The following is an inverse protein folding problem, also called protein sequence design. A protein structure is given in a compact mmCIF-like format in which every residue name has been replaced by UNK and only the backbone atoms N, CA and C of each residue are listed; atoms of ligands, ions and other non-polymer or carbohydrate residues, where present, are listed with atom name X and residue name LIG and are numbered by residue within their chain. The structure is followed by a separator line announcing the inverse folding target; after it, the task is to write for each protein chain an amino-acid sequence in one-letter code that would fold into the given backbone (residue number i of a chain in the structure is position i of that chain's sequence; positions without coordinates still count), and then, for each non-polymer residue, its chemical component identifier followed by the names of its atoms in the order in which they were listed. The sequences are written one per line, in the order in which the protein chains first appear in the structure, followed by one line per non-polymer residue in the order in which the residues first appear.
data_IF_482170324240
#
_entry.id   IF_482170324240
#
_cell.length_a   1.000
_cell.length_b   1.000
_cell.length_c   1.000
_cell.angle_alpha   90.00
_cell.angle_beta   90.00
_cell.angle_gamma   90.00
#
_symmetry.space_group_name_H-M   'P 1'
#
loop_
_entity.id
_entity.type
_entity.pdbx_description
1 polymer ?
#
# COMPACT_ATOMS: atom_id res chain seq x y z
N UNK A 1 -5.97 -8.03 38.92
CA UNK A 1 -6.48 -7.86 37.74
C UNK A 1 -6.44 -8.52 36.64
N UNK A 2 -7.11 -8.61 35.38
CA UNK A 2 -5.84 -9.33 34.35
C UNK A 2 -6.28 -8.48 33.17
N UNK A 3 -5.00 -8.62 32.78
CA UNK A 3 -4.88 -7.94 31.76
C UNK A 3 -5.29 -8.80 30.10
N UNK A 4 -5.87 -8.61 29.15
CA UNK A 4 -6.51 -8.79 28.23
C UNK A 4 -5.45 -8.33 27.56
N UNK A 5 -4.82 -9.65 26.10
CA UNK A 5 -3.99 -9.56 25.58
C UNK A 5 -5.02 -8.99 24.03
N UNK A 6 -4.23 -7.90 23.56
CA UNK A 6 -5.09 -7.42 21.57
C UNK A 6 -3.90 -7.91 21.03
N UNK A 7 -2.63 -7.72 21.26
CA UNK A 7 -1.26 -8.28 20.45
C UNK A 7 -0.28 -8.90 20.75
N UNK A 8 0.58 -9.40 20.65
CA UNK A 8 1.96 -9.63 21.41
C UNK A 8 2.91 -8.54 22.78
N UNK A 9 2.92 -7.81 21.65
CA UNK A 9 3.23 -6.05 22.59
C UNK A 9 2.22 -5.48 23.82
N UNK A 10 0.80 -5.35 23.16
CA UNK A 10 -0.07 -4.39 23.73
C UNK A 10 -1.35 -5.43 24.89
N UNK A 11 -1.29 -5.49 25.75
CA UNK A 11 -2.54 -5.81 26.44
C UNK A 11 -3.61 -4.36 27.05
N UNK A 12 -5.21 -4.29 27.21
CA UNK A 12 -5.44 -4.10 27.66
C UNK A 12 -6.44 -4.55 29.08
N UNK A 13 -6.86 -3.26 30.01
CA UNK A 13 -7.29 -3.91 31.48
C UNK A 13 -8.06 -2.93 31.53
N UNK A 14 -9.14 -2.94 32.82
CA UNK A 14 -9.99 -2.15 33.43
C UNK A 14 -8.96 -1.19 34.43
N UNK A 15 -9.49 -0.37 35.62
CA UNK A 15 -8.87 0.42 36.30
C UNK A 15 -7.98 -0.35 37.29
N UNK A 16 -6.64 -0.05 37.39
CA UNK A 16 -5.42 -0.24 37.85
C UNK A 16 -5.56 0.20 39.36
N UNK A 17 -5.21 -0.59 40.33
CA UNK A 17 -4.82 0.28 41.46
C UNK A 17 -3.72 -0.29 42.05
N UNK A 18 -3.24 1.04 42.34
CA UNK A 18 -1.97 1.21 43.28
C UNK A 18 -0.78 0.10 43.02
N UNK A 19 -1.64 -0.82 44.08
CA UNK A 19 -1.03 -2.35 44.73
C UNK A 19 -0.78 -3.32 42.91
N UNK A 20 -1.69 -3.36 42.22
CA UNK A 20 -1.29 -4.18 41.06
C UNK A 20 0.01 -4.01 39.99
N UNK A 21 0.80 -2.43 40.28
CA UNK A 21 1.66 -2.06 39.21
C UNK A 21 2.89 -3.23 39.63
N UNK A 22 3.48 -3.72 41.01
CA UNK A 22 4.43 -4.49 41.05
C UNK A 22 4.19 -5.64 40.39
N UNK A 23 2.92 -6.31 40.48
CA UNK A 23 2.48 -7.60 39.82
C UNK A 23 2.92 -7.47 38.12
N UNK A 24 2.38 -5.98 37.78
CA UNK A 24 2.68 -6.40 36.50
C UNK A 24 3.65 -6.18 36.07
N UNK A 25 4.97 -5.30 36.71
CA UNK A 25 6.19 -5.45 36.35
C UNK A 25 6.83 -7.04 36.91
N UNK A 26 6.28 -7.59 37.29
CA UNK A 26 6.63 -8.76 37.94
C UNK A 26 6.94 -9.79 36.35
N UNK A 27 5.43 -9.58 36.09
CA UNK A 27 4.82 -10.19 34.78
C UNK A 27 5.44 -9.81 33.43
N UNK A 28 6.48 -8.61 33.36
CA UNK A 28 7.21 -8.16 32.18
C UNK A 28 6.77 -7.34 31.56
N UNK A 29 5.88 -6.75 32.22
CA UNK A 29 5.33 -5.46 31.34
C UNK A 29 6.75 -4.29 31.53
N UNK A 30 6.46 -3.57 30.59
CA UNK A 30 7.45 -2.07 31.01
C UNK A 30 7.20 -0.85 30.87
N UNK A 31 5.98 -0.74 29.98
CA UNK A 31 5.01 0.80 29.93
C UNK A 31 3.78 0.71 30.43
N UNK A 32 2.85 1.47 31.09
CA UNK A 32 1.80 1.82 31.36
C UNK A 32 1.53 2.75 30.54
N UNK A 33 0.64 2.42 29.66
CA UNK A 33 -0.66 4.05 29.85
C UNK A 33 -2.02 4.05 30.03
N UNK A 34 -2.32 5.06 30.82
CA UNK A 34 -3.36 5.50 31.11
C UNK A 34 -4.02 6.67 30.22
N UNK A 35 -5.42 5.97 29.81
CA UNK A 35 -6.18 6.86 29.31
C UNK A 35 -7.35 7.03 29.61
N UNK A 36 -7.30 7.25 31.13
CA UNK A 36 -8.83 7.49 32.01
C UNK A 36 -8.12 8.84 32.38
N UNK A 37 -9.02 9.97 31.85
CA UNK A 37 -8.94 11.44 32.96
C UNK A 37 -9.14 11.11 34.59
N UNK A 38 -8.78 11.99 35.01
CA UNK A 38 -8.64 12.28 36.40
C UNK A 38 -10.33 12.75 36.85
N UNK A 39 -10.37 12.04 37.88
CA UNK A 39 -11.79 12.44 38.63
C UNK A 39 -12.85 12.17 38.00
N UNK A 40 -12.91 10.88 37.08
CA UNK A 40 -14.68 10.29 36.55
C UNK A 40 -14.66 9.83 37.88
N UNK A 41 -14.87 9.01 38.49
CA UNK A 41 -15.25 8.50 39.47
C UNK A 41 -14.45 8.83 41.50
N UNK A 42 -15.05 8.84 42.42
CA UNK A 42 -14.80 9.07 43.55
C UNK A 42 -13.29 7.96 44.07
N UNK A 43 -13.56 6.98 43.89
CA UNK A 43 -12.62 5.64 44.03
C UNK A 43 -11.65 5.18 43.08
N UNK A 44 -11.83 6.72 42.05
CA UNK A 44 -10.24 6.47 41.13
C UNK A 44 -9.30 6.98 41.99
N UNK A 45 -8.01 6.22 41.61
CA UNK A 45 -7.06 6.21 42.25
C UNK A 45 -6.00 7.64 42.09
N UNK A 46 -6.75 8.23 40.58
CA UNK A 46 -5.89 9.31 40.30
C UNK A 46 -4.64 8.66 39.37
N UNK A 47 -3.82 9.74 38.53
CA UNK A 47 -2.81 9.90 37.60
C UNK A 47 -1.34 9.43 38.09
N UNK A 48 -1.51 10.90 39.17
CA UNK A 48 -0.44 10.75 39.80
C UNK A 48 0.25 9.48 41.00
N UNK A 49 -1.13 8.91 41.22
CA UNK A 49 -0.73 8.00 42.66
C UNK A 49 -0.49 6.85 41.63
N UNK A 50 -0.95 6.72 40.37
CA UNK A 50 -0.36 5.63 39.14
C UNK A 50 0.86 5.57 39.16
N UNK A 51 1.33 7.04 38.95
CA UNK A 51 2.48 7.12 37.93
C UNK A 51 3.26 6.93 38.86
N UNK A 52 2.69 7.59 40.37
CA UNK A 52 4.08 6.99 41.52
C UNK A 52 4.12 5.42 41.78
N UNK A 53 2.95 4.53 41.50
CA UNK A 53 2.99 3.38 41.68
C UNK A 53 4.17 2.64 40.74
N UNK A 54 3.52 3.33 39.37
CA UNK A 54 4.52 2.40 38.36
C UNK A 54 5.69 2.91 38.22
N UNK A 55 6.33 3.89 38.76
CA UNK A 55 7.28 4.19 38.93
C UNK A 55 8.71 3.81 39.63
N UNK A 56 7.79 3.41 41.09
CA UNK A 56 7.99 2.62 42.18
C UNK A 56 8.76 0.96 42.04
N UNK A 57 7.49 0.41 40.98
CA UNK A 57 7.58 -1.01 40.44
C UNK A 57 8.55 -1.06 39.53
N UNK A 58 9.11 0.30 38.62
CA UNK A 58 10.41 0.38 37.66
C UNK A 58 9.40 0.27 36.39
N UNK A 59 8.30 0.43 36.36
CA UNK A 59 7.44 0.77 34.87
C UNK A 59 7.68 1.97 34.39
N UNK A 60 7.59 2.37 33.34
CA UNK A 60 7.40 3.76 32.39
C UNK A 60 6.19 3.99 33.23
N UNK A 61 5.34 5.13 32.84
CA UNK A 61 4.43 5.62 32.69
C UNK A 61 4.03 7.03 31.85
N UNK A 62 3.21 6.71 31.16
CA UNK A 62 2.65 7.64 30.23
C UNK A 62 0.72 8.00 30.01
N UNK A 63 0.65 9.11 30.64
CA UNK A 63 -0.46 9.94 30.79
C UNK A 63 -1.08 10.34 29.43
N UNK A 64 -2.47 9.59 28.74
CA UNK A 64 -2.69 10.26 27.37
C UNK A 64 -4.67 9.97 27.63
N UNK A 65 -4.97 11.33 28.73
CA UNK A 65 -6.47 11.39 29.16
C UNK A 65 -7.45 11.20 28.23
N UNK A 66 -7.91 10.50 27.40
CA UNK A 66 -9.11 10.40 26.19
C UNK A 66 -10.62 10.25 26.92
N UNK A 67 -11.50 10.68 26.49
CA UNK A 67 -12.88 10.11 26.03
C UNK A 67 -13.42 9.44 25.06
N UNK A 68 -14.32 8.96 25.11
CA UNK A 68 -15.20 7.83 24.18
C UNK A 68 -15.50 9.16 22.94
N UNK A 69 -15.71 10.52 23.64
CA UNK A 69 -15.83 11.42 22.71
C UNK A 69 -14.87 12.43 22.08
N UNK A 70 -13.84 12.32 22.80
CA UNK A 70 -12.46 13.24 22.57
C UNK A 70 -11.21 12.54 22.34
N UNK A 71 -11.43 11.14 21.32
CA UNK A 71 -10.33 11.01 20.96
C UNK A 71 -9.81 11.75 19.63
N UNK A 72 -8.22 12.64 19.50
CA UNK A 72 -8.06 12.84 18.67
C UNK A 72 -7.08 12.42 17.72
N UNK A 73 -6.91 13.07 16.64
CA UNK A 73 -5.85 12.17 15.67
C UNK A 73 -4.09 12.66 16.32
N UNK A 74 -3.64 13.30 17.24
CA UNK A 74 -2.51 13.52 18.02
C UNK A 74 -2.27 12.69 19.27
N UNK A 75 -3.68 12.18 20.03
CA UNK A 75 -3.53 11.25 20.77
C UNK A 75 -3.15 9.80 20.56
N UNK A 76 -4.30 9.74 19.74
CA UNK A 76 -4.51 8.13 19.04
C UNK A 76 -2.38 8.27 18.54
N UNK A 77 -1.71 9.24 17.87
CA UNK A 77 -0.23 8.94 17.39
C UNK A 77 0.41 8.78 18.39
N UNK A 78 0.14 9.80 19.99
CA UNK A 78 1.26 9.56 20.99
C UNK A 78 0.87 8.00 21.60
N UNK A 79 -0.59 7.56 21.37
CA UNK A 79 -0.47 6.22 22.20
C UNK A 79 -0.22 4.81 21.37
N UNK A 80 0.34 5.21 19.62
CA UNK A 80 1.09 4.33 18.82
C UNK A 80 2.52 4.57 18.88
N UNK A 81 2.89 5.72 19.38
CA UNK A 81 4.73 5.85 19.56
C UNK A 81 5.32 5.44 20.68
N UNK A 82 4.11 5.38 21.61
CA UNK A 82 4.42 5.02 23.00
C UNK A 82 4.36 3.52 22.80
N UNK A 83 3.80 2.61 22.03
CA UNK A 83 3.76 1.44 22.12
C UNK A 83 5.44 0.87 21.35
N UNK A 84 5.44 1.68 20.30
CA UNK A 84 6.42 1.23 19.45
C UNK A 84 7.82 1.35 20.36
N UNK A 85 7.97 3.20 21.03
CA UNK A 85 9.19 2.96 21.40
C UNK A 85 9.41 2.13 23.07
N UNK A 86 8.34 1.74 23.39
CA UNK A 86 8.08 0.60 25.00
C UNK A 86 9.91 -0.41 24.44
N UNK A 87 10.13 -0.58 25.55
CA UNK A 87 11.13 -1.80 25.16
C UNK A 87 10.78 -3.14 25.34
N UNK A 88 9.28 -2.97 25.88
CA UNK A 88 8.65 -4.36 25.96
C UNK A 88 6.91 -4.42 25.99
N UNK A 89 6.49 -5.22 26.96
CA UNK A 89 5.08 -5.67 26.54
C UNK A 89 4.43 -4.03 26.98
N UNK A 90 3.82 -3.73 27.04
CA UNK A 90 2.87 -2.44 26.83
C UNK A 90 1.24 -2.81 27.84
N UNK A 91 1.39 -2.51 28.67
CA UNK A 91 -0.58 -2.25 29.65
C UNK A 91 -1.37 -0.96 29.43
N UNK A 92 -1.90 -0.92 28.37
CA UNK A 92 -2.84 0.32 28.10
C UNK A 92 -4.48 0.07 29.58
N UNK A 93 -4.86 0.71 29.78
CA UNK A 93 -5.82 0.84 30.82
C UNK A 93 -6.66 2.54 30.74
N UNK A 94 -7.77 2.27 31.21
CA UNK A 94 -8.36 3.09 31.23
C UNK A 94 -9.63 2.95 32.43
N UNK A 95 -11.12 3.60 32.72
CA UNK A 95 -12.04 2.67 33.74
C UNK A 95 -12.26 0.87 33.06
N UNK A 96 -12.12 0.32 32.04
CA UNK A 96 -13.12 -0.78 31.32
C UNK A 96 -12.12 -1.60 30.33
N UNK A 97 -10.93 -0.19 30.19
CA UNK A 97 -10.29 -1.38 29.08
C UNK A 97 -10.37 -0.21 27.71
N UNK A 98 -12.32 0.01 27.17
CA UNK A 98 -12.50 -0.06 26.01
C UNK A 98 -11.83 0.89 25.25
N UNK A 99 -11.39 2.21 26.03
CA UNK A 99 -10.95 3.28 25.96
C UNK A 99 -9.31 3.08 24.96
N UNK A 100 -9.10 1.95 25.55
CA UNK A 100 -7.45 1.70 25.00
C UNK A 100 -7.23 0.63 24.19
N UNK A 101 -8.55 0.12 24.02
CA UNK A 101 -8.51 -1.15 22.85
C UNK A 101 -9.20 -0.54 21.28
N UNK A 102 -9.99 1.10 21.06
CA UNK A 102 -10.26 1.89 20.19
C UNK A 102 -9.07 2.66 20.02
N UNK A 103 -8.55 3.42 21.02
CA UNK A 103 -7.13 4.30 20.65
C UNK A 103 -6.14 3.22 19.75
N UNK A 104 -6.20 1.79 19.79
CA UNK A 104 -5.40 1.09 18.93
C UNK A 104 -5.70 0.40 17.79
N UNK A 105 -7.02 0.27 17.80
CA UNK A 105 -7.59 0.29 16.38
C UNK A 105 -7.51 1.33 15.38
N UNK A 106 -7.42 2.89 16.24
CA UNK A 106 -7.59 4.11 15.66
C UNK A 106 -5.82 4.32 15.21
N UNK A 107 -5.11 3.80 15.86
CA UNK A 107 -3.60 3.53 15.28
C UNK A 107 -3.20 3.37 14.65
N UNK A 108 -4.54 2.35 13.50
CA UNK A 108 -4.16 1.86 12.53
C UNK A 108 -3.34 0.21 12.48
N UNK A 109 -2.97 -0.15 14.25
CA UNK A 109 -1.88 -1.06 14.21
C UNK A 109 -2.90 -2.72 13.88
N UNK A 110 -4.24 -2.43 14.29
CA UNK A 110 -4.96 -3.44 13.85
C UNK A 110 -5.17 -4.26 12.29
N UNK A 111 -5.21 -2.97 11.14
CA UNK A 111 -5.03 -2.96 10.19
C UNK A 111 -3.72 -3.50 9.78
N UNK A 112 -2.78 -3.27 10.11
CA UNK A 112 -1.18 -3.49 10.40
C UNK A 112 -1.44 -5.01 10.47
N UNK A 113 -1.99 -5.84 11.85
CA UNK A 113 -1.38 -7.05 12.06
C UNK A 113 -2.96 -7.79 11.57
N UNK A 114 -3.33 -7.36 10.61
CA UNK A 114 -4.12 -8.14 9.42
C UNK A 114 -5.59 -8.63 9.81
N UNK A 115 -6.37 -7.50 11.56
CA UNK A 115 -7.44 -7.79 12.34
C UNK A 115 -8.68 -7.97 11.42
N UNK A 116 -9.34 -8.82 11.30
CA UNK A 116 -10.91 -8.94 10.84
C UNK A 116 -11.61 -8.07 11.52
N UNK A 117 -12.56 -7.79 11.21
CA UNK A 117 -13.61 -6.79 12.11
C UNK A 117 -14.04 -7.80 13.39
N UNK A 118 -14.46 -9.50 12.80
CA UNK A 118 -14.79 -10.26 13.56
C UNK A 118 -13.85 -10.42 14.47
N UNK A 119 -12.66 -10.72 14.55
CA UNK A 119 -11.23 -10.82 15.30
C UNK A 119 -11.48 -9.73 16.55
N UNK A 120 -11.76 -8.31 15.85
CA UNK A 120 -11.88 -7.43 16.82
C UNK A 120 -13.21 -7.14 17.87
N UNK A 121 -13.83 -7.47 17.25
CA UNK A 121 -15.33 -7.60 18.05
C UNK A 121 -15.28 -9.17 19.10
N UNK A 122 -14.53 -9.80 18.80
CA UNK A 122 -14.06 -11.00 19.41
C UNK A 122 -13.55 -10.20 21.07
N UNK A 123 -12.35 -9.70 20.73
CA UNK A 123 -11.33 -9.15 21.46
C UNK A 123 -12.32 -7.89 22.47
N UNK A 124 -13.35 -7.14 21.26
CA UNK A 124 -13.97 -6.14 22.32
C UNK A 124 -15.06 -6.84 22.97
N UNK A 125 -15.10 -7.82 22.84
CA UNK A 125 -16.19 -8.74 23.83
C UNK A 125 -15.28 -9.29 25.32
N UNK A 126 -14.23 -9.59 24.88
CA UNK A 126 -13.77 -9.90 26.25
C UNK A 126 -13.50 -9.12 26.91
N UNK A 127 -13.20 -7.68 26.80
CA UNK A 127 -13.11 -6.47 27.34
C UNK A 127 -14.71 -5.71 27.78
N UNK A 128 -15.78 -6.78 27.84
CA UNK A 128 -16.89 -6.20 28.19
C UNK A 128 -17.66 -5.17 27.42
N UNK A 129 -16.95 -4.56 25.42
CA UNK A 129 -18.03 -4.06 25.04
C UNK A 129 -19.02 -5.06 23.66
N UNK A 130 -20.13 -4.64 24.22
CA UNK A 130 -21.45 -5.35 23.48
C UNK A 130 -20.96 -5.42 21.86
N UNK A 131 -20.91 -6.70 21.23
CA UNK A 131 -20.79 -7.03 20.17
C UNK A 131 -21.16 -6.06 18.62
N UNK A 132 -22.43 -5.75 18.88
CA UNK A 132 -23.08 -4.80 18.70
C UNK A 132 -22.58 -3.48 18.69
N UNK A 133 -22.17 -2.56 19.31
CA UNK A 133 -22.08 -1.61 19.43
C UNK A 133 -20.63 -1.54 19.60
N UNK A 134 -19.41 -2.79 19.44
CA UNK A 134 -18.12 -2.73 18.88
C UNK A 134 -17.77 -2.78 17.02
N UNK A 135 -19.31 -3.42 16.61
CA UNK A 135 -19.88 -3.38 15.26
C UNK A 135 -20.36 -1.65 14.64
N UNK A 136 -20.93 -1.03 15.17
CA UNK A 136 -21.36 -0.08 14.81
C UNK A 136 -19.89 0.84 15.26
N UNK A 137 -19.43 1.10 15.96
CA UNK A 137 -17.87 1.74 16.24
C UNK A 137 -17.07 1.61 15.44
N UNK A 138 -17.03 0.57 15.11
CA UNK A 138 -15.74 0.02 13.86
C UNK A 138 -16.38 0.44 13.01
N UNK A 139 -17.28 0.24 12.34
CA UNK A 139 -18.22 0.60 10.90
C UNK A 139 -17.89 2.54 10.56
N UNK A 140 -18.25 2.95 11.82
CA UNK A 140 -17.92 4.28 11.90
C UNK A 140 -16.73 5.17 11.77
N UNK A 141 -16.06 4.38 12.61
CA UNK A 141 -14.42 4.72 13.10
C UNK A 141 -12.74 4.45 12.75
N UNK A 142 -13.35 2.73 12.20
CA UNK A 142 -12.43 2.01 11.13
C UNK A 142 -12.96 2.48 10.39
N UNK A 143 -12.74 3.95 9.50
CA UNK A 143 -12.67 4.80 7.87
C UNK A 143 -11.36 4.10 7.18
N UNK A 144 -11.25 2.99 7.05
CA UNK A 144 -10.94 2.21 5.68
C UNK A 144 -11.58 3.22 4.77
N UNK A 145 -11.28 4.57 4.46
CA UNK A 145 -12.25 5.23 3.82
C UNK A 145 -12.19 4.62 2.15
N UNK A 146 -13.39 4.29 1.85
CA UNK A 146 -13.67 3.83 0.63
C UNK A 146 -13.75 5.00 -0.74
N UNK A 147 -12.48 4.54 -1.28
CA UNK A 147 -12.16 5.75 -2.81
C UNK A 147 -12.94 5.42 -3.67
N UNK A 148 -13.75 6.33 -4.16
CA UNK A 148 -14.01 6.38 -5.31
C UNK A 148 -13.09 6.16 -6.29
N UNK A 149 -12.87 4.81 -7.33
CA UNK A 149 -12.39 4.52 -8.59
C UNK A 149 -12.65 4.24 -9.45
N UNK A 150 -12.10 5.21 -10.67
CA UNK A 150 -12.09 5.51 -12.05
C UNK A 150 -11.36 4.82 -12.91
N UNK A 151 -11.30 3.59 -13.83
CA UNK A 151 -10.00 2.88 -14.51
C UNK A 151 -10.39 3.70 -15.84
N UNK A 152 -9.35 3.79 -16.53
CA UNK A 152 -9.19 4.21 -17.78
C UNK A 152 -8.41 3.17 -18.68
N UNK A 153 -9.35 2.38 -19.68
CA UNK A 153 -7.99 1.29 -20.41
C UNK A 153 -8.09 1.93 -21.69
N UNK A 154 -6.53 1.89 -22.26
CA UNK A 154 -5.73 2.33 -22.88
C UNK A 154 -5.60 0.97 -23.76
N UNK A 155 -6.17 0.93 -25.00
CA UNK A 155 -6.47 -0.16 -26.29
C UNK A 155 -5.52 -0.32 -26.23
N UNK A 156 -4.14 -0.22 -26.53
CA UNK A 156 -2.78 -0.62 -27.65
C UNK A 156 -1.87 -1.12 -26.91
N UNK A 157 -1.98 -1.22 -25.43
CA UNK A 157 -1.21 -1.36 -24.83
C UNK A 157 -1.81 -2.66 -23.97
N UNK A 158 -3.37 -2.08 -23.42
CA UNK A 158 -4.41 -2.87 -22.23
C UNK A 158 -3.78 -2.23 -21.00
N UNK A 159 -3.46 -1.75 -20.89
CA UNK A 159 -2.61 -0.84 -19.74
C UNK A 159 -4.39 -0.17 -19.06
N UNK A 160 -4.43 -0.27 -17.74
CA UNK A 160 -5.68 0.56 -17.10
C UNK A 160 -4.80 1.30 -15.93
N UNK A 161 -5.53 2.78 -16.58
CA UNK A 161 -4.86 3.87 -15.36
C UNK A 161 -5.90 4.05 -14.67
N UNK A 162 -5.71 4.49 -14.06
CA UNK A 162 -6.45 4.93 -12.36
C UNK A 162 -6.04 6.12 -11.84
N UNK A 163 -7.80 6.92 -11.63
CA UNK A 163 -7.87 7.82 -10.63
C UNK A 163 -8.45 7.46 -9.41
N UNK A 164 -7.67 7.73 -8.56
CA UNK A 164 -8.64 7.07 -7.09
C UNK A 164 -8.74 8.29 -6.01
N UNK A 165 -9.96 8.76 -5.88
CA UNK A 165 -10.64 10.00 -5.16
C UNK A 165 -10.62 9.73 -3.76
N UNK A 166 -11.10 10.43 -3.13
CA UNK A 166 -12.06 10.52 -1.27
C UNK A 166 -12.92 11.44 -1.95
N UNK A 167 -14.18 11.15 -1.74
CA UNK A 167 -15.33 11.53 -1.98
C UNK A 167 -15.46 12.41 -1.55
N UNK A 168 -15.19 12.75 0.08
CA UNK A 168 -15.04 13.60 1.32
C UNK A 168 -14.80 14.91 1.25
N UNK A 169 -13.51 14.75 0.73
CA UNK A 169 -12.15 15.71 0.05
C UNK A 169 -12.35 16.30 -1.37
N UNK A 170 -12.79 15.39 -1.94
CA UNK A 170 -12.19 15.62 -3.96
C UNK A 170 -10.62 15.63 -3.95
N UNK A 171 -10.01 14.82 -3.03
CA UNK A 171 -8.78 14.91 -3.47
C UNK A 171 -8.89 13.82 -3.93
N UNK A 172 -7.78 13.65 -5.09
CA UNK A 172 -7.43 12.20 -5.94
C UNK A 172 -6.04 12.16 -5.91
N UNK A 173 -5.60 11.11 -6.29
CA UNK A 173 -4.45 10.17 -7.21
C UNK A 173 -4.74 9.70 -8.33
N UNK A 174 -4.15 9.80 -9.44
CA UNK A 174 -3.42 9.49 -10.52
C UNK A 174 -2.42 8.06 -10.43
N UNK A 175 -2.89 7.10 -11.19
CA UNK A 175 -1.79 5.90 -10.75
C UNK A 175 -1.97 5.30 -12.06
N UNK A 176 -0.39 5.29 -12.46
CA UNK A 176 -0.09 4.12 -13.93
C UNK A 176 0.08 5.14 -14.90
N UNK A 177 -0.07 6.80 -15.45
CA UNK A 177 -0.81 6.88 -16.24
C UNK A 177 -0.04 7.25 -17.44
N UNK A 178 -0.85 6.86 -18.67
CA UNK A 178 0.04 6.54 -19.92
C UNK A 178 0.22 7.83 -20.74
N UNK A 179 1.32 7.98 -21.28
CA UNK A 179 1.94 8.68 -22.09
C UNK A 179 2.05 8.06 -24.03
N UNK A 180 1.17 8.40 -24.43
CA UNK A 180 0.80 7.89 -25.80
C UNK A 180 1.63 7.27 -26.76
N UNK A 181 2.22 6.64 -27.18
CA UNK A 181 3.74 6.38 -27.88
C UNK A 181 3.38 5.21 -29.54
N UNK A 182 3.77 6.00 -30.76
CA UNK A 182 3.71 5.15 -31.58
C UNK A 182 5.39 4.78 -31.95
N UNK A 183 5.16 3.00 -31.58
CA UNK A 183 6.99 3.06 -32.32
C UNK A 183 6.89 3.11 -33.89
N UNK A 184 6.52 2.81 -34.44
CA UNK A 184 6.29 3.14 -35.86
C UNK A 184 7.13 4.92 -36.59
N UNK A 185 6.49 5.92 -36.39
CA UNK A 185 6.60 6.67 -36.36
C UNK A 185 7.46 7.98 -35.07
N UNK A 186 7.81 7.45 -34.09
CA UNK A 186 8.62 7.73 -32.83
C UNK A 186 7.46 9.43 -32.22
N UNK A 187 6.37 8.91 -32.39
CA UNK A 187 5.27 10.39 -32.36
C UNK A 187 5.17 9.50 -30.73
N UNK A 188 4.80 10.96 -29.68
CA UNK A 188 4.35 10.84 -28.41
C UNK A 188 3.13 11.43 -28.68
N UNK A 189 1.70 11.24 -28.11
CA UNK A 189 0.76 12.31 -27.65
C UNK A 189 0.46 12.02 -26.39
N UNK A 190 -0.54 13.29 -26.27
CA UNK A 190 -0.65 13.16 -24.64
C UNK A 190 -2.90 12.80 -24.27
N UNK A 191 -3.29 12.03 -25.55
CA UNK A 191 -4.67 11.66 -25.64
C UNK A 191 -4.88 11.17 -23.90
N UNK A 192 -3.98 10.17 -23.78
CA UNK A 192 -4.70 9.57 -22.40
C UNK A 192 -4.48 10.39 -21.45
N UNK A 193 -3.52 10.61 -21.00
CA UNK A 193 -3.00 11.79 -20.02
C UNK A 193 -4.23 13.17 -19.85
N UNK A 194 -4.85 13.84 -21.14
CA UNK A 194 -5.21 14.60 -20.97
C UNK A 194 -7.10 14.12 -21.10
N UNK A 195 -7.84 12.78 -21.32
CA UNK A 195 -8.92 12.18 -20.53
C UNK A 195 -8.78 12.41 -19.15
N UNK A 196 -7.79 11.61 -18.68
CA UNK A 196 -7.81 11.95 -16.87
C UNK A 196 -7.74 13.15 -16.63
N UNK A 197 -7.42 14.72 -16.84
CA UNK A 197 -7.07 15.67 -16.78
C UNK A 197 -8.53 15.87 -16.90
N UNK A 198 -9.44 16.09 -17.83
CA UNK A 198 -10.53 16.15 -18.40
C UNK A 198 -11.57 15.71 -17.61
N UNK A 199 -11.45 14.50 -17.10
CA UNK A 199 -12.40 13.93 -15.58
C UNK A 199 -12.27 14.09 -14.26
N UNK A 200 -11.11 14.42 -14.28
CA UNK A 200 -10.25 15.23 -12.69
C UNK A 200 -11.45 16.44 -13.07
N UNK A 201 -11.44 17.00 -13.94
CA UNK A 201 -11.94 18.73 -13.90
C UNK A 201 -13.51 18.33 -13.89
N UNK A 202 -13.89 17.22 -14.44
CA UNK A 202 -15.25 17.67 -15.02
C UNK A 202 -15.92 17.15 -13.39
N UNK A 203 -15.19 16.23 -11.93
CA UNK A 203 -15.51 15.97 -11.15
C UNK A 203 -15.24 16.78 -9.66
N UNK A 204 -14.48 17.80 -10.38
CA UNK A 204 -14.66 18.90 -9.42
C UNK A 204 -13.21 18.26 -8.55
N UNK A 205 -12.00 17.50 -9.38
CA UNK A 205 -11.31 16.88 -7.84
C UNK A 205 -9.98 17.51 -7.97
N UNK A 206 -9.21 17.73 -6.85
CA UNK A 206 -7.43 18.21 -6.88
C UNK A 206 -6.46 17.02 -6.57
N UNK A 207 -5.62 17.27 -7.58
CA UNK A 207 -4.53 16.08 -7.88
C UNK A 207 -3.32 16.02 -6.92
N UNK A 208 -3.32 15.50 -5.33
CA UNK A 208 -2.13 15.39 -4.80
C UNK A 208 -1.10 14.18 -5.02
N UNK A 209 -1.38 13.55 -5.80
CA UNK A 209 -0.56 12.54 -6.23
C UNK A 209 -0.32 11.83 -7.51
N UNK A 210 0.92 11.59 -8.12
CA UNK A 210 1.17 11.16 -9.03
C UNK A 210 1.75 9.81 -9.05
N UNK A 211 1.01 8.33 -8.73
CA UNK A 211 2.23 7.38 -8.81
C UNK A 211 2.19 6.06 -9.89
N UNK A 212 3.70 5.97 -9.95
CA UNK A 212 3.65 4.80 -10.51
C UNK A 212 3.99 3.33 -9.71
N UNK A 213 3.34 2.21 -10.22
CA UNK A 213 3.57 1.09 -9.57
C UNK A 213 4.99 0.46 -9.27
N UNK A 214 5.21 0.96 -10.85
CA UNK A 214 6.58 -0.14 -10.98
C UNK A 214 7.05 0.89 -12.34
N UNK A 215 8.50 1.00 -13.26
CA UNK A 215 9.01 1.02 -14.26
C UNK A 215 8.55 0.46 -15.25
N UNK A 216 7.13 0.70 -16.15
CA UNK A 216 6.40 0.03 -16.98
C UNK A 216 7.51 -0.45 -18.25
N UNK A 217 6.92 -1.38 -19.04
CA UNK A 217 7.96 -1.91 -20.27
C UNK A 217 6.75 -2.43 -21.14
N UNK A 218 5.78 -1.64 -20.87
CA UNK A 218 5.09 -1.29 -22.24
C UNK A 218 4.36 -0.44 -22.69
N UNK A 219 4.31 0.72 -22.08
CA UNK A 219 3.44 2.04 -21.99
C UNK A 219 4.63 2.95 -21.83
N UNK A 220 4.69 4.35 -21.98
CA UNK A 220 5.29 5.07 -21.43
C UNK A 220 4.83 6.00 -20.46
N UNK A 221 5.07 6.11 -19.38
CA UNK A 221 4.46 7.21 -17.94
C UNK A 221 4.67 8.55 -18.90
N UNK A 222 3.03 9.19 -18.14
CA UNK A 222 2.52 10.76 -18.51
C UNK A 222 3.00 11.24 -17.16
N UNK A 223 3.59 10.72 -16.16
CA UNK A 223 4.05 11.05 -14.70
C UNK A 223 4.35 12.67 -14.90
N UNK A 224 5.25 12.69 -15.25
CA UNK A 224 6.33 14.39 -15.53
C UNK A 224 5.03 14.97 -16.72
N UNK A 225 4.51 14.88 -17.21
CA UNK A 225 3.51 15.75 -18.19
C UNK A 225 2.37 16.16 -17.21
N UNK A 226 1.93 14.89 -16.41
CA UNK A 226 0.79 15.28 -15.01
C UNK A 226 1.70 16.33 -14.20
N UNK A 227 2.49 15.76 -13.94
CA UNK A 227 3.09 16.78 -12.81
C UNK A 227 3.41 18.46 -13.42
N UNK A 228 3.94 18.38 -14.57
CA UNK A 228 4.15 19.82 -15.03
C UNK A 228 2.84 20.68 -15.33
N UNK A 229 1.95 19.64 -15.19
CA UNK A 229 0.52 20.31 -15.44
C UNK A 229 -0.70 20.48 -14.18
N UNK A 230 -0.27 20.06 -13.23
CA UNK A 230 -1.10 20.03 -12.03
C UNK A 230 -0.19 20.12 -10.71
N UNK A 231 0.98 20.73 -10.77
CA UNK A 231 2.32 20.78 -9.54
C UNK A 231 2.26 19.40 -8.96
N UNK A 232 1.87 18.39 -8.90
CA UNK A 232 1.47 17.40 -7.74
C UNK A 232 2.61 16.76 -8.11
N UNK A 233 3.01 15.91 -6.63
CA UNK A 233 4.16 15.25 -6.59
C UNK A 233 4.44 14.15 -7.28
N UNK A 234 5.33 13.50 -7.85
CA UNK A 234 5.38 12.23 -8.17
C UNK A 234 6.26 11.09 -7.48
N UNK A 235 5.75 10.34 -6.88
CA UNK A 235 6.34 9.02 -6.69
C UNK A 235 6.26 7.54 -7.25
N UNK A 236 7.17 6.51 -6.31
CA UNK A 236 7.00 5.56 -7.01
C UNK A 236 7.69 4.41 -6.13
N UNK A 237 8.00 3.23 -6.12
CA UNK A 237 8.95 1.87 -5.10
C UNK A 237 10.58 2.55 -5.07
N UNK A 238 10.90 2.58 -3.90
CA UNK A 238 12.44 3.13 -3.71
C UNK A 238 13.79 1.81 -4.53
N UNK A 239 12.79 0.64 -4.76
CA UNK A 239 13.90 0.04 -5.46
C UNK A 239 14.16 0.44 -6.84
N UNK A 240 13.62 1.33 -7.34
CA UNK A 240 13.22 1.74 -8.52
C UNK A 240 14.79 2.11 -9.16
N UNK A 241 15.67 2.07 -8.16
CA UNK A 241 17.05 2.56 -8.24
C UNK A 241 17.53 0.99 -8.67
N UNK A 242 17.44 0.09 -8.12
CA UNK A 242 17.73 -1.12 -8.90
C UNK A 242 17.83 -1.76 -10.36
N UNK A 243 16.60 -1.21 -10.74
CA UNK A 243 16.37 -0.96 -12.35
C UNK A 243 16.65 -0.11 -13.08
N UNK A 244 16.88 1.14 -12.90
CA UNK A 244 18.14 2.25 -13.28
C UNK A 244 19.01 1.56 -13.06
N UNK A 245 19.81 1.11 -12.20
CA UNK A 245 21.29 0.62 -12.39
C UNK A 245 21.07 -0.69 -13.31
N UNK A 246 20.75 -1.59 -13.38
CA UNK A 246 20.32 -2.45 -14.59
C UNK A 246 20.33 -1.98 -15.59
N UNK A 247 19.15 -0.94 -16.15
CA UNK A 247 18.98 -0.35 -17.38
C UNK A 247 19.99 0.00 -18.18
N UNK A 248 20.10 1.17 -16.90
CA UNK A 248 21.88 2.22 -17.53
C UNK A 248 22.87 1.05 -18.47
N UNK A 249 23.27 0.15 -17.41
CA UNK A 249 23.93 -1.09 -17.89
C UNK A 249 23.47 -1.31 -19.64
N UNK A 250 22.67 -1.89 -19.37
CA UNK A 250 21.53 -2.41 -21.01
C UNK A 250 21.77 -1.25 -21.77
N UNK A 251 21.13 0.15 -21.66
CA UNK A 251 20.93 1.13 -22.94
C UNK A 251 22.87 1.51 -23.02
N UNK A 252 24.03 1.48 -22.06
CA UNK A 252 25.05 1.74 -22.31
C UNK A 252 25.22 3.18 -21.71
N UNK A 253 24.16 3.67 -20.48
CA UNK A 253 24.07 5.02 -19.93
C UNK A 253 25.50 5.27 -18.71
N UNK A 254 26.51 5.85 -19.03
CA UNK A 254 27.39 5.80 -17.85
C UNK A 254 27.15 6.82 -16.73
N UNK A 255 26.46 7.96 -17.48
CA UNK A 255 26.42 9.48 -16.77
C UNK A 255 24.84 9.27 -16.33
N UNK A 256 23.91 8.19 -16.56
CA UNK A 256 22.29 8.14 -16.01
C UNK A 256 23.08 8.02 -14.17
N UNK A 257 22.08 9.10 -13.94
CA UNK A 257 21.89 9.21 -12.32
C UNK A 257 20.83 8.26 -12.04
N UNK A 258 21.24 6.88 -11.21
CA UNK A 258 20.54 5.85 -10.88
C UNK A 258 20.41 5.77 -9.10
N UNK A 259 19.89 7.28 -9.23
CA UNK A 259 19.19 7.40 -7.64
C UNK A 259 18.26 7.41 -7.04
N UNK A 260 17.04 7.60 -8.35
CA UNK A 260 15.95 7.61 -7.68
C UNK A 260 15.09 9.16 -7.45
N UNK A 261 15.83 10.19 -7.85
CA UNK A 261 15.92 11.73 -7.50
C UNK A 261 14.69 12.37 -8.76
N UNK A 262 14.39 11.52 -9.86
CA UNK A 262 13.94 11.96 -10.64
C UNK A 262 12.34 11.93 -10.32
N UNK A 263 12.02 11.12 -9.22
CA UNK A 263 10.44 11.33 -8.41
C UNK A 263 10.58 12.10 -7.21
N UNK A 264 9.72 12.85 -6.66
CA UNK A 264 9.71 13.71 -5.44
C UNK A 264 9.73 12.87 -4.05
N UNK A 265 9.12 11.32 -4.54
CA UNK A 265 9.34 10.56 -2.91
C UNK A 265 9.68 8.97 -3.67
N UNK A 266 10.34 8.46 -2.82
CA UNK A 266 10.64 7.42 -3.09
C UNK A 266 10.07 6.18 -1.84
N UNK A 267 9.38 5.41 -1.99
CA UNK A 267 8.52 4.72 -0.79
C UNK A 267 9.03 3.32 -0.91
N UNK A 268 9.12 2.88 0.24
CA UNK A 268 9.77 1.97 0.97
C UNK A 268 8.77 0.76 1.68
N UNK A 269 8.85 -0.40 1.50
CA UNK A 269 7.79 -1.67 2.28
C UNK A 269 7.28 -1.17 3.41
N UNK A 270 5.81 -0.92 3.63
CA UNK A 270 5.52 -0.62 4.86
C UNK A 270 5.08 1.03 5.06
N UNK A 271 5.95 1.81 3.70
CA UNK A 271 5.42 3.33 4.07
C UNK A 271 4.12 3.73 3.51
N UNK A 272 3.56 4.68 4.56
CA UNK A 272 2.18 5.23 4.60
C UNK A 272 2.08 6.80 4.29
N UNK A 273 0.88 6.93 3.90
CA UNK A 273 0.70 8.21 3.06
C UNK A 273 -1.02 8.01 2.82
N UNK A 274 -1.29 9.41 2.32
CA UNK A 274 -3.00 9.77 2.48
C UNK A 274 -3.30 10.30 0.97
N UNK A 275 -4.69 9.90 0.72
CA UNK A 275 -5.54 10.19 -0.38
C UNK A 275 -6.28 11.14 0.12
N UNK A 276 -6.09 12.49 0.05
CA UNK A 276 -7.22 13.55 0.97
C UNK A 276 -7.12 12.65 2.73
N UNK A 277 -8.68 12.38 3.06
CA UNK A 277 -8.41 11.95 4.21
C UNK A 277 -8.31 10.34 4.48
N UNK A 278 -8.35 9.71 3.54
CA UNK A 278 -8.28 8.23 3.33
C UNK A 278 -6.99 7.80 3.23
N UNK A 279 -6.76 6.82 4.44
CA UNK A 279 -4.96 6.48 4.76
C UNK A 279 -4.54 5.15 3.48
N UNK A 280 -2.84 5.14 3.18
CA UNK A 280 -2.62 4.76 2.38
C UNK A 280 -1.29 4.08 2.36
N UNK A 281 -1.11 2.73 2.32
CA UNK A 281 0.47 2.16 2.54
C UNK A 281 0.45 1.34 1.23
N UNK A 282 2.05 1.56 1.18
CA UNK A 282 3.13 0.63 0.54
C UNK A 282 2.92 -0.52 0.60
N UNK A 283 2.92 -2.24 -0.22
CA UNK A 283 3.68 -3.31 -0.39
C UNK A 283 4.74 -3.43 -1.09
N UNK A 284 5.95 -3.88 -0.84
CA UNK A 284 6.65 -4.27 -1.73
C UNK A 284 6.24 -5.35 -2.01
N UNK A 285 5.99 -5.58 -3.54
CA UNK A 285 5.69 -7.18 -4.69
C UNK A 285 6.36 -7.26 -5.62
N UNK A 286 7.59 -7.68 -5.38
CA UNK A 286 8.55 -7.90 -6.34
C UNK A 286 7.87 -9.14 -7.23
N UNK A 287 8.52 -9.37 -8.21
CA UNK A 287 8.50 -10.69 -8.83
C UNK A 287 8.38 -10.76 -10.46
N UNK A 288 7.09 -9.62 -11.11
CA UNK A 288 7.17 -9.19 -12.09
C UNK A 288 8.38 -8.32 -12.56
N UNK A 289 8.82 -7.63 -11.70
CA UNK A 289 9.71 -6.50 -12.06
C UNK A 289 10.38 -6.65 -9.92
N UNK A 290 11.93 -6.21 -10.43
CA UNK A 290 12.78 -5.77 -8.86
C UNK A 290 11.93 -4.65 -8.69
N UNK A 291 10.78 -4.12 -8.78
CA UNK A 291 10.98 -2.64 -8.26
C UNK A 291 9.54 -2.69 -7.73
N UNK A 292 8.55 -3.53 -8.18
CA UNK A 292 7.21 -3.62 -8.27
C UNK A 292 6.71 -3.56 -7.07
N UNK A 293 5.46 -2.63 -6.35
CA UNK A 293 4.95 -2.26 -5.50
C UNK A 293 2.89 -2.40 -5.29
N UNK A 294 2.49 -2.58 -4.76
CA UNK A 294 1.37 -2.55 -4.14
C UNK A 294 0.67 -1.49 -3.52
N UNK A 295 0.04 -0.44 -4.26
CA UNK A 295 -0.48 0.61 -3.08
C UNK A 295 -2.19 0.55 -2.74
N UNK A 296 -1.97 0.16 -1.27
CA UNK A 296 -3.06 -0.46 -0.76
C UNK A 296 -4.09 0.87 -0.73
N UNK A 297 -4.88 1.75 -0.60
CA UNK A 297 -5.85 2.85 -0.44
C UNK A 297 -7.24 2.77 0.17
N UNK A 298 -7.16 2.74 1.41
CA UNK A 298 -8.63 2.58 1.66
C UNK A 298 -8.83 0.98 1.68
N UNK A 299 -9.96 0.67 0.64
CA UNK A 299 -10.76 -0.93 0.59
C UNK A 299 -10.23 -1.50 -1.02
N UNK A 300 -8.84 -0.28 -1.57
CA UNK A 300 -8.59 -0.71 -3.01
C UNK A 300 -6.82 -0.81 -3.06
N UNK A 301 -6.99 -2.45 -3.13
CA UNK A 301 -5.39 -2.40 -3.87
C UNK A 301 -5.02 -2.18 -5.03
N UNK A 302 -4.19 -1.35 -5.62
CA UNK A 302 -3.67 -1.23 -7.14
C UNK A 302 -2.27 -2.21 -7.26
N UNK A 303 -2.55 -3.28 -7.70
CA UNK A 303 -1.63 -4.18 -7.90
C UNK A 303 -0.69 -4.86 -8.96
N UNK A 304 -1.10 -3.76 -9.90
CA UNK A 304 -0.13 -3.75 -11.23
C UNK A 304 0.02 -5.20 -11.42
N UNK A 305 0.62 -5.49 -12.58
CA UNK A 305 1.27 -6.87 -13.26
C UNK A 305 2.09 -7.58 -11.79
N UNK A 306 0.62 -8.03 -11.52
CA UNK A 306 1.12 -9.27 -10.46
C UNK A 306 0.00 -10.39 -10.28
N UNK A 307 -1.05 -9.92 -10.44
CA UNK A 307 -2.23 -10.46 -10.18
C UNK A 307 -3.08 -9.85 -11.62
N UNK A 308 -3.28 -10.50 -12.64
CA UNK A 308 -4.48 -10.22 -13.70
C UNK A 308 -6.31 -10.49 -13.13
N UNK A 309 -6.95 -9.93 -13.84
CA UNK A 309 -8.23 -10.40 -13.73
C UNK A 309 -8.64 -12.05 -13.75
N UNK A 310 -8.99 -12.85 -12.48
CA UNK A 310 -9.28 -14.29 -12.13
C UNK A 310 -9.51 -14.42 -13.39
N UNK A 311 -9.92 -15.00 -14.84
CA UNK A 311 -9.74 -15.58 -15.46
C UNK A 311 -8.59 -15.28 -16.55
N UNK A 312 -7.66 -14.53 -16.55
CA UNK A 312 -5.99 -13.84 -17.30
C UNK A 312 -5.19 -14.20 -16.24
N UNK A 313 -5.29 -14.92 -14.82
CA UNK A 313 -3.99 -15.57 -14.24
C UNK A 313 -2.96 -14.06 -13.61
N UNK A 314 -1.60 -14.50 -13.70
CA UNK A 314 -0.94 -13.04 -13.46
C UNK A 314 0.02 -13.12 -14.80
N UNK A 315 0.43 -11.96 -13.72
CA UNK A 315 1.83 -11.65 -15.10
C UNK A 315 2.98 -12.29 -15.09
N UNK A 316 3.85 -12.09 -16.29
CA UNK A 316 5.20 -13.30 -16.59
C UNK A 316 5.93 -12.14 -15.83
N UNK A 317 7.44 -13.50 -15.56
CA UNK A 317 8.11 -13.48 -14.23
C UNK A 317 9.63 -13.24 -15.43
N UNK A 318 10.23 -13.16 -16.48
CA UNK A 318 11.01 -13.33 -16.87
C UNK A 318 11.48 -12.11 -17.84
N UNK A 319 11.22 -11.03 -17.21
CA UNK A 319 12.27 -9.57 -17.30
C UNK A 319 13.37 -9.96 -16.83
N UNK A 320 14.34 -9.11 -17.01
CA UNK A 320 15.72 -9.01 -16.48
C UNK A 320 15.17 -8.76 -15.01
N UNK A 321 15.48 -8.83 -14.17
CA UNK A 321 15.24 -9.37 -12.61
C UNK A 321 13.99 -9.82 -12.20
N UNK A 322 13.27 -10.57 -13.26
CA UNK A 322 11.84 -11.42 -13.17
C UNK A 322 12.29 -12.47 -12.14
N UNK A 323 11.41 -12.83 -11.49
CA UNK A 323 11.20 -13.95 -10.67
C UNK A 323 9.92 -14.61 -10.20
N UNK A 324 9.99 -15.69 -10.90
CA UNK A 324 8.44 -16.73 -10.72
C UNK A 324 8.24 -16.88 -8.58
N UNK A 325 9.43 -17.30 -8.04
CA UNK A 325 9.14 -17.65 -6.70
C UNK A 325 8.57 -16.11 -6.59
N UNK A 326 9.60 -14.90 -6.67
CA UNK A 326 9.13 -13.67 -5.83
C UNK A 326 8.18 -13.59 -5.87
N UNK A 327 7.58 -13.25 -6.85
CA UNK A 327 6.40 -13.49 -7.24
C UNK A 327 4.83 -14.40 -6.64
N UNK A 328 5.11 -15.35 -6.67
CA UNK A 328 4.03 -15.80 -5.72
C UNK A 328 4.40 -15.73 -4.64
N UNK A 329 5.29 -15.25 -3.19
CA UNK A 329 4.97 -14.62 -2.22
C UNK A 329 4.93 -13.51 -2.16
N UNK A 330 4.68 -12.27 -2.99
CA UNK A 330 3.84 -11.10 -3.07
C UNK A 330 2.79 -11.57 -3.60
N UNK A 331 2.11 -11.94 -4.72
CA UNK A 331 0.97 -12.85 -4.48
C UNK A 331 0.32 -13.10 -3.07
N UNK A 332 1.02 -14.10 -2.38
CA UNK A 332 0.30 -14.53 -1.07
C UNK A 332 0.23 -13.53 -0.29
N UNK A 333 1.08 -12.41 0.03
CA UNK A 333 1.14 -11.25 0.75
C UNK A 333 -0.33 -10.50 0.47
N UNK A 334 -0.39 -10.18 -0.81
CA UNK A 334 -1.20 -9.58 -1.51
C UNK A 334 -3.09 -10.10 -1.29
N UNK A 335 -2.85 -11.63 -1.40
CA UNK A 335 -4.01 -12.31 -1.17
C UNK A 335 -3.92 -12.54 0.47
N UNK A 336 -3.44 -11.84 1.43
CA UNK A 336 -3.40 -12.54 2.72
C UNK A 336 -3.86 -10.64 3.36
N UNK A 337 -4.31 -10.23 2.36
CA UNK A 337 -5.23 -8.73 2.77
C UNK A 337 -6.91 -9.50 3.09
N UNK A 338 -7.56 -8.92 3.67
CA UNK A 338 -9.31 -8.75 3.57
C UNK A 338 -9.79 -9.36 2.25
N UNK A 339 -10.48 -10.84 2.09
CA UNK A 339 -10.92 -11.47 1.28
C UNK A 339 -12.49 -10.01 0.23
N UNK A 340 -12.54 -9.01 1.28
CA UNK A 340 -13.46 -7.80 0.13
C UNK A 340 -12.49 -6.79 -0.44
N UNK A 341 -11.20 -7.19 0.13
CA UNK A 341 -10.33 -5.69 -0.75
C UNK A 341 -10.36 -6.01 -2.07
N UNK A 342 -10.49 -4.94 -2.60
CA UNK A 342 -10.96 -4.57 -3.81
C UNK A 342 -9.34 -4.86 -4.22
N UNK A 343 -9.09 -5.43 -5.98
CA UNK A 343 -7.63 -5.88 -6.51
C UNK A 343 -8.65 -5.16 -7.84
N UNK A 344 -7.36 -3.89 -8.03
CA UNK A 344 -7.45 -3.30 -9.28
C UNK A 344 -5.91 -3.84 -10.11
N UNK A 345 -6.13 -4.09 -11.23
CA UNK A 345 -4.71 -4.58 -11.78
C UNK A 345 -4.35 -3.89 -12.73
N UNK A 346 -3.23 -4.04 -13.22
CA UNK A 346 -2.45 -3.16 -13.93
C UNK A 346 -3.06 -2.92 -15.42
N UNK A 347 -3.33 -4.60 -16.03
CA UNK A 347 -3.46 -4.58 -17.62
C UNK A 347 -4.68 -5.56 -17.80
N UNK A 348 -5.30 -5.60 -18.55
CA UNK A 348 -6.57 -6.32 -18.81
C UNK A 348 -6.18 -6.84 -20.86
N UNK A 349 -6.17 -7.72 -21.20
CA UNK A 349 -6.23 -8.68 -22.36
C UNK A 349 -7.43 -9.53 -22.85
N UNK A 350 -8.30 -9.10 -22.58
CA UNK A 350 -9.39 -9.22 -22.90
C UNK A 350 -9.89 -10.68 -23.48
N UNK A 351 -9.38 -11.40 -22.46
CA UNK A 351 -9.39 -13.31 -23.40
C UNK A 351 -10.70 -13.36 -23.57
N UNK A 352 -11.14 -14.23 -24.49
CA UNK A 352 -12.03 -14.85 -25.17
C UNK A 352 -12.86 -13.94 -26.00
N UNK A 353 -12.51 -12.70 -26.03
CA UNK A 353 -13.14 -11.53 -26.98
C UNK A 353 -13.90 -10.48 -25.52
N UNK A 354 -13.85 -10.91 -24.83
CA UNK A 354 -14.96 -10.09 -23.54
C UNK A 354 -14.40 -8.38 -23.59
N UNK A 355 -15.34 -7.54 -22.78
CA UNK A 355 -14.85 -6.62 -22.42
C UNK A 355 -13.79 -6.38 -21.32
N UNK A 356 -12.96 -4.78 -22.04
CA UNK A 356 -12.11 -5.24 -20.50
C UNK A 356 -12.54 -4.78 -18.86
N UNK A 357 -11.70 -5.17 -18.20
CA UNK A 357 -12.07 -5.67 -17.02
C UNK A 357 -10.93 -5.41 -16.06
N UNK A 358 -11.56 -4.40 -14.93
CA UNK A 358 -9.99 -4.26 -14.00
C UNK A 358 -10.16 -4.55 -12.75
N UNK A 359 -11.47 -4.97 -12.35
CA UNK A 359 -11.90 -5.19 -10.38
C UNK A 359 -12.47 -6.35 -10.27
N UNK A 360 -11.02 -6.99 -9.11
CA UNK A 360 -11.87 -8.09 -8.70
C UNK A 360 -11.66 -7.35 -7.34
N UNK A 361 -11.85 -9.08 -6.26
CA UNK A 361 -11.73 -9.07 -4.74
C UNK A 361 -10.34 -10.33 -4.58
N UNK A 362 -9.80 -10.08 -3.87
CA UNK A 362 -9.23 -11.06 -2.67
C UNK A 362 -9.57 -12.28 -2.64
N UNK A 363 -11.48 -12.70 -2.51
CA UNK A 363 -11.63 -13.81 -2.62
C UNK A 363 -12.00 -14.19 -3.76
N UNK A 364 -11.84 -13.57 -4.84
CA UNK A 364 -12.40 -13.80 -5.99
C UNK A 364 -10.96 -14.55 -6.91
N UNK A 365 -10.13 -13.61 -6.49
CA UNK A 365 -8.80 -14.52 -6.93
C UNK A 365 -8.25 -15.56 -6.22
N UNK A 366 -9.14 -16.05 -5.39
CA UNK A 366 -8.49 -17.15 -4.13
C UNK A 366 -9.66 -18.44 -4.41
N UNK A 367 -10.34 -17.60 -5.51
CA UNK A 367 -11.66 -18.93 -5.59
C UNK A 367 -11.61 -19.05 -7.40
N UNK A 368 -10.92 -18.37 -8.00
CA UNK A 368 -11.27 -18.60 -9.65
C UNK A 368 -10.07 -18.45 -10.25
N UNK A 369 -8.89 -17.68 -9.94
CA UNK A 369 -7.43 -17.25 -10.24
C UNK A 369 -7.03 -19.00 -11.06
N UNK A 370 -6.75 -19.29 -12.29
CA UNK A 370 -6.27 -20.53 -12.50
C UNK A 370 -4.60 -20.91 -12.16
N UNK A 371 -4.08 -19.93 -11.94
CA UNK A 371 -2.71 -19.93 -11.87
C UNK A 371 -2.51 -19.80 -9.99
N UNK A 372 -3.37 -19.81 -9.48
CA UNK A 372 -3.34 -19.75 -8.19
C UNK A 372 -4.19 -20.99 -6.89
N UNK A 373 -5.30 -21.21 -7.55
CA UNK A 373 -6.38 -22.04 -7.15
C UNK A 373 -5.70 -23.28 -7.01
N UNK A 374 -5.43 -23.79 -5.56
CA UNK A 374 -4.71 -25.08 -5.59
C UNK A 374 -3.26 -25.14 -5.76
N UNK A 375 -2.62 -24.46 -6.25
CA UNK A 375 -1.35 -24.80 -6.21
C UNK A 375 -0.47 -24.14 -4.86
N UNK A 376 0.82 -25.27 -5.13
CA UNK A 376 1.94 -24.68 -4.15
C UNK A 376 3.12 -23.26 -4.54
N UNK A 377 4.12 -23.16 -4.44
CA UNK A 377 4.96 -22.26 -4.44
C UNK A 377 5.92 -23.02 -5.64
N UNK A 378 6.08 -24.20 -5.67
CA UNK A 378 6.84 -25.25 -6.94
C UNK A 378 5.91 -25.50 -8.08
N UNK A 379 4.21 -25.51 -7.21
CA UNK A 379 3.46 -25.43 -9.05
C UNK A 379 2.77 -24.46 -9.72
N UNK A 380 3.10 -23.34 -9.11
CA UNK A 380 3.09 -21.78 -9.89
C UNK A 380 4.88 -21.74 -10.41
N UNK A 381 5.97 -21.58 -9.77
CA UNK A 381 7.04 -21.27 -10.37
C UNK A 381 7.22 -22.41 -11.88
N UNK A 382 6.60 -23.87 -11.74
CA UNK A 382 6.82 -24.09 -12.75
C UNK A 382 6.05 -23.99 -13.62
N UNK A 383 4.49 -23.80 -13.34
CA UNK A 383 3.97 -22.65 -14.53
C UNK A 383 4.09 -21.92 -14.92
N UNK A 384 4.50 -20.81 -14.12
CA UNK A 384 4.91 -19.61 -14.86
C UNK A 384 6.39 -19.19 -15.35
N UNK A 385 7.07 -20.22 -15.42
CA UNK A 385 8.60 -20.05 -16.10
C UNK A 385 8.07 -21.55 -17.47
N UNK A 386 7.72 -21.88 -17.33
CA UNK A 386 6.77 -23.03 -18.55
C UNK A 386 6.20 -21.98 -19.82
N UNK A 387 5.07 -21.35 -18.92
CA UNK A 387 4.78 -19.72 -19.69
C UNK A 387 5.40 -18.88 -20.24
N UNK A 388 6.34 -18.50 -19.26
CA UNK A 388 7.10 -17.29 -20.04
C UNK A 388 8.43 -17.63 -20.99
N UNK A 389 8.64 -18.96 -21.69
CA UNK A 389 9.44 -19.07 -22.34
C UNK A 389 8.64 -19.37 -23.35
N UNK A 390 7.17 -19.09 -23.60
CA UNK A 390 6.37 -19.85 -24.97
C UNK A 390 6.10 -17.95 -25.35
N UNK A 391 6.58 -16.49 -24.33
CA UNK A 391 5.88 -15.31 -24.64
C UNK A 391 6.96 -14.70 -25.21
N UNK A 392 6.68 -13.92 -26.53
CA UNK A 392 7.74 -12.58 -26.81
C UNK A 392 7.62 -11.70 -25.55
N UNK A 393 8.84 -11.12 -25.64
CA UNK A 393 9.11 -9.85 -24.97
C UNK A 393 8.10 -8.58 -25.82
N UNK A 394 7.75 -7.75 -24.57
CA UNK A 394 6.66 -6.78 -24.46
C UNK A 394 7.31 -5.88 -25.80
N UNK A 395 6.43 -5.80 -26.75
CA UNK A 395 6.89 -4.66 -27.96
C UNK A 395 7.41 -3.65 -27.53
N UNK A 396 7.00 -2.77 -26.46
CA UNK A 396 7.77 -1.23 -26.14
C UNK A 396 8.73 -1.97 -25.19
N UNK A 397 9.37 -2.93 -24.57
CA UNK A 397 10.16 -2.91 -23.13
C UNK A 397 11.44 -2.00 -23.66
N UNK A 398 12.10 -2.17 -24.93
CA UNK A 398 13.31 -1.14 -25.54
C UNK A 398 13.12 0.03 -25.94
N UNK A 399 11.32 0.40 -25.74
CA UNK A 399 11.49 2.02 -25.64
C UNK A 399 11.22 2.80 -24.09
N UNK A 400 10.06 1.93 -23.84
CA UNK A 400 9.40 2.17 -22.32
C UNK A 400 10.73 2.61 -20.99
N UNK A 401 11.15 1.70 -21.30
CA UNK A 401 12.19 1.76 -20.25
C UNK A 401 13.25 2.54 -20.24
N UNK A 402 13.74 2.99 -21.05
CA UNK A 402 14.49 4.55 -21.07
C UNK A 402 14.28 5.64 -20.88
N UNK A 403 12.63 5.83 -21.02
CA UNK A 403 11.52 6.88 -20.43
C UNK A 403 11.40 6.50 -19.20
N UNK A 404 10.82 5.62 -18.45
CA UNK A 404 9.77 4.91 -17.32
C UNK A 404 11.23 5.34 -16.16
N UNK A 405 12.59 4.65 -16.60
CA UNK A 405 13.53 4.60 -15.82
C UNK A 405 13.79 6.15 -15.20
N UNK A 406 13.56 7.13 -16.24
CA UNK A 406 13.93 8.80 -15.82
C UNK A 406 12.76 9.68 -15.31
N UNK A 407 11.32 8.43 -14.85
CA UNK A 407 9.84 9.30 -14.14
C UNK A 407 9.35 9.91 -15.15
N UNK A 408 9.02 9.22 -16.45
CA UNK A 408 8.53 9.92 -17.41
C UNK A 408 9.10 10.82 -18.27
N UNK A 409 10.47 11.02 -18.03
CA UNK A 409 10.82 12.09 -18.75
C UNK A 409 11.98 11.63 -20.21
N UNK A 410 11.15 12.04 -21.24
CA UNK A 410 12.36 11.69 -22.33
C UNK A 410 13.56 12.48 -22.84
N UNK A 411 14.48 11.17 -23.28
CA UNK A 411 15.95 11.44 -23.23
C UNK A 411 16.18 12.87 -23.66
N UNK A 412 17.20 13.64 -23.04
CA UNK A 412 17.78 15.19 -23.47
C UNK A 412 17.78 14.81 -24.78
N UNK A 413 17.46 16.51 -25.63
CA UNK A 413 17.98 16.66 -26.75
C UNK A 413 19.36 16.32 -26.98
N UNK A 414 19.93 15.76 -27.82
CA UNK A 414 21.12 16.05 -28.77
C UNK A 414 21.68 17.25 -29.06
N UNK A 415 23.02 17.54 -30.15
CA UNK A 415 23.12 18.93 -30.38
C UNK A 415 22.54 19.44 -31.81
N UNK A 416 21.12 18.49 -31.98
CA UNK A 416 20.25 18.83 -33.42
C UNK A 416 19.30 19.48 -32.90
N UNK A 417 18.98 19.47 -31.96
CA UNK A 417 17.79 19.81 -30.79
C UNK A 417 16.38 18.83 -30.69
N UNK A 418 16.97 17.54 -31.32
CA UNK A 418 16.39 15.79 -30.95
C UNK A 418 16.21 15.28 -30.38
N UNK A 419 15.86 14.45 -29.71
CA UNK A 419 15.73 13.40 -28.65
C UNK A 419 15.88 12.33 -29.27
N UNK A 420 16.12 11.26 -28.80
CA UNK A 420 16.50 9.82 -29.45
C UNK A 420 16.49 8.56 -28.47
N UNK A 421 15.64 7.71 -28.75
CA UNK A 421 15.60 6.60 -27.81
C UNK A 421 16.39 5.81 -28.73
N UNK A 422 17.20 4.54 -27.87
CA UNK A 422 18.32 3.80 -28.23
C UNK A 422 17.72 2.74 -27.96
N UNK A 423 17.90 2.00 -29.24
CA UNK A 423 18.00 0.27 -29.50
C UNK A 423 18.84 -0.30 -28.90
N UNK A 424 19.18 -1.15 -28.11
CA UNK A 424 20.29 -1.99 -28.27
C UNK A 424 20.08 -3.33 -28.79
N UNK A 425 20.82 -3.63 -29.59
CA UNK A 425 20.59 -4.93 -30.42
C UNK A 425 21.13 -6.13 -29.89
N UNK A 426 20.59 -7.41 -29.64
CA UNK A 426 20.42 -8.17 -29.19
C UNK A 426 21.03 -8.10 -27.75
N UNK A 427 20.49 -7.26 -26.87
CA UNK A 427 20.05 -6.99 -25.27
C UNK A 427 19.37 -7.80 -24.64
N UNK A 428 18.59 -8.46 -25.34
CA UNK A 428 17.81 -9.03 -24.09
C UNK A 428 18.23 -10.75 -24.58
N UNK A 429 18.93 -11.05 -23.71
CA UNK A 429 19.69 -12.40 -24.30
C UNK A 429 18.13 -13.36 -23.92
N UNK A 430 18.19 -14.69 -24.73
CA UNK A 430 17.05 -15.74 -24.41
C UNK A 430 15.43 -15.41 -25.40
N UNK A 431 15.71 -13.90 -25.55
CA UNK A 431 13.96 -13.37 -25.71
C UNK A 431 13.50 -14.58 -27.16
N UNK A 432 12.38 -15.31 -27.12
CA UNK A 432 11.65 -15.69 -27.83
C UNK A 432 10.98 -15.06 -29.41
N UNK A 433 11.49 -14.97 -30.67
CA UNK A 433 11.08 -14.52 -31.77
C UNK A 433 10.23 -15.16 -32.68
#
# INVERSE_FOLDING_TARGET
MKPIPVTEKLSVAEQLQPEDFTELARNGFKTIINNRPDGEEASQPGSAAEEEAARAAGLDYVFIPVTSSNMRPEDVRRFAETIVASEGPVLAHCRSGARSFYMWVLAGDAEVEGFSDDKLIAVASEIGIAPDHARDWLAAHRHIGKPDVKGFYEQRTGSIQYVVSDPSTKTCAIIDPVLDYDEKSGSTSTEQADTILAYIAEQGLTVEWILDTHPHADHFSAARYLKDKTGAPTAIGAHVIDVQTLWKGIYNWPDFPADGHQWDRLFADGDTFKVGTIDARVMFSPGHTLASITYVIGDAAFVHDTLFMPDSGTARADFPGGSARRLWRSIMDILSLRNETRIFTGHDYQPDGRPAHWESTVAEQKTFNPHIVGQTEESFVKLREERDATLPMPKLILHALQVNINGGGLPEPESNGKRYLKIPLNALEGAAW
#
